data_IF_190799505592
#
_entry.id   IF_190799505592
#
_cell.length_a   1.000
_cell.length_b   1.000
_cell.length_c   1.000
_cell.angle_alpha   90.00
_cell.angle_beta   90.00
_cell.angle_gamma   90.00
#
_symmetry.space_group_name_H-M   'P 1'
#
loop_
_entity.id
_entity.type
_entity.pdbx_description
1 polymer ?
#
# COMPACT_ATOMS: atom_id res chain seq x y z
N UNK A 1 -9.24 7.51 14.51
CA UNK A 1 -9.44 8.42 13.65
C UNK A 1 -8.78 7.95 12.09
N UNK A 2 -9.57 8.71 11.51
CA UNK A 2 -9.33 8.41 9.73
C UNK A 2 -10.05 7.26 8.86
N UNK A 3 -11.11 7.12 9.93
CA UNK A 3 -11.41 5.66 9.33
C UNK A 3 -13.23 5.94 9.04
N UNK A 4 -13.86 7.08 9.49
CA UNK A 4 -15.11 7.14 9.68
C UNK A 4 -15.36 8.31 8.77
N UNK A 5 -15.44 8.95 7.38
CA UNK A 5 -15.18 9.67 6.74
C UNK A 5 -16.54 9.67 5.99
N UNK A 6 -17.34 8.57 6.16
CA UNK A 6 -18.65 9.06 5.83
C UNK A 6 -19.68 8.90 7.20
N UNK A 7 -19.11 9.14 8.26
CA UNK A 7 -19.42 9.53 8.98
C UNK A 7 -19.97 7.95 10.08
N UNK A 8 -20.73 8.26 11.20
CA UNK A 8 -21.37 6.91 12.06
C UNK A 8 -22.74 6.61 11.60
N UNK A 9 -23.00 5.10 11.27
CA UNK A 9 -24.02 4.78 11.47
C UNK A 9 -24.84 5.20 9.37
N UNK A 10 -24.03 5.45 8.76
CA UNK A 10 -24.84 6.52 7.86
C UNK A 10 -25.50 5.11 7.29
N UNK A 11 -26.43 5.52 6.97
CA UNK A 11 -27.97 4.70 6.14
C UNK A 11 -27.43 3.72 5.23
N UNK A 12 -27.07 4.04 4.11
CA UNK A 12 -27.04 3.45 3.32
C UNK A 12 -25.67 2.04 3.48
N UNK A 13 -24.46 2.63 4.39
CA UNK A 13 -23.99 1.39 4.66
C UNK A 13 -24.68 0.86 5.73
N UNK A 14 -25.49 0.83 6.41
CA UNK A 14 -26.35 -0.16 7.83
C UNK A 14 -27.07 -0.96 6.58
N UNK A 15 -27.87 -0.32 5.55
CA UNK A 15 -28.56 -0.69 5.48
C UNK A 15 -28.10 -2.10 4.70
N UNK A 16 -26.81 -2.21 3.60
CA UNK A 16 -26.29 -2.99 3.23
C UNK A 16 -26.09 -4.01 3.98
N UNK A 17 -25.31 -3.35 5.38
CA UNK A 17 -24.97 -4.29 6.29
C UNK A 17 -26.35 -5.48 6.57
N UNK A 18 -26.91 -5.00 6.71
CA UNK A 18 -28.01 -5.54 7.99
C UNK A 18 -28.66 -6.33 6.28
N UNK A 19 -29.09 -5.90 5.14
CA UNK A 19 -29.41 -6.57 3.88
C UNK A 19 -28.66 -8.31 3.97
N UNK A 20 -27.46 -7.94 3.90
CA UNK A 20 -26.16 -8.75 3.98
C UNK A 20 -26.26 -10.02 4.88
N UNK A 21 -26.12 -9.63 6.26
CA UNK A 21 -26.65 -10.37 6.98
C UNK A 21 -27.39 -11.40 7.34
N UNK A 22 -28.38 -10.59 6.92
CA UNK A 22 -29.65 -11.39 6.49
C UNK A 22 -29.74 -12.88 5.49
N UNK A 23 -28.41 -12.91 4.87
CA UNK A 23 -28.25 -13.45 3.85
C UNK A 23 -27.14 -15.10 4.19
N UNK A 24 -26.06 -13.91 4.65
CA UNK A 24 -24.88 -14.56 4.66
C UNK A 24 -23.74 -13.78 5.42
N UNK A 25 -22.92 -14.17 6.57
CA UNK A 25 -22.23 -13.48 7.41
C UNK A 25 -20.36 -13.86 7.24
N UNK A 26 -20.33 -15.03 7.02
CA UNK A 26 -19.33 -15.63 6.73
C UNK A 26 -19.40 -17.01 6.22
N UNK A 27 -18.32 -16.99 5.41
CA UNK A 27 -17.77 -18.81 5.39
C UNK A 27 -16.95 -18.94 5.20
N UNK A 28 -16.65 -20.74 5.05
CA UNK A 28 -14.89 -20.68 4.82
C UNK A 28 -14.28 -20.61 3.22
N UNK A 29 -13.20 -20.10 3.37
CA UNK A 29 -12.40 -19.87 2.30
C UNK A 29 -12.55 -20.74 1.11
N UNK A 30 -13.06 -22.31 1.80
CA UNK A 30 -13.16 -23.38 0.82
C UNK A 30 -14.06 -23.47 0.01
N UNK A 31 -14.97 -22.50 0.15
CA UNK A 31 -16.04 -22.46 -0.53
C UNK A 31 -15.94 -20.89 -1.61
N UNK A 32 -16.92 -21.13 -2.88
CA UNK A 32 -17.25 -19.60 -3.27
C UNK A 32 -18.68 -19.07 -2.60
N UNK A 33 -18.91 -17.82 -2.48
CA UNK A 33 -20.11 -17.16 -1.77
C UNK A 33 -20.51 -15.57 -2.88
N UNK A 34 -21.43 -15.62 -3.21
CA UNK A 34 -22.35 -14.80 -3.81
C UNK A 34 -21.64 -13.15 -3.78
N UNK A 35 -20.89 -13.01 -2.75
CA UNK A 35 -20.36 -11.81 -2.53
C UNK A 35 -18.90 -11.24 -3.08
N UNK A 36 -17.97 -12.23 -2.65
CA UNK A 36 -16.76 -12.11 -2.71
C UNK A 36 -16.53 -11.69 -4.68
N UNK A 37 -16.60 -12.83 -5.62
CA UNK A 37 -16.45 -12.43 -6.48
C UNK A 37 -17.18 -11.59 -7.35
N UNK A 38 -18.73 -10.82 -7.09
CA UNK A 38 -19.23 -9.32 -7.58
C UNK A 38 -17.82 -8.46 -6.66
N UNK A 39 -17.48 -8.44 -5.56
CA UNK A 39 -16.95 -7.75 -5.37
C UNK A 39 -15.79 -7.19 -5.70
N UNK A 40 -14.38 -8.73 -5.86
CA UNK A 40 -13.66 -8.40 -6.92
C UNK A 40 -13.46 -7.84 -8.16
N UNK A 41 -14.55 -8.29 -8.46
CA UNK A 41 -14.75 -7.35 -9.67
C UNK A 41 -14.78 -6.42 -10.12
N UNK A 42 -15.66 -5.51 -9.13
CA UNK A 42 -16.20 -4.11 -8.99
C UNK A 42 -14.98 -3.50 -8.68
N UNK A 43 -14.14 -3.96 -7.59
CA UNK A 43 -12.80 -3.38 -7.40
C UNK A 43 -11.86 -3.36 -8.51
N UNK A 44 -11.55 -4.29 -8.74
CA UNK A 44 -10.43 -4.59 -9.94
C UNK A 44 -10.72 -3.22 -11.07
N UNK A 45 -12.21 -3.34 -11.24
CA UNK A 45 -12.54 -2.49 -12.15
C UNK A 45 -12.27 -1.10 -11.75
N UNK A 46 -12.75 -0.84 -10.87
CA UNK A 46 -12.87 0.51 -10.65
C UNK A 46 -11.30 1.12 -10.25
N UNK A 47 -10.54 0.42 -9.94
CA UNK A 47 -8.85 0.87 -9.39
C UNK A 47 -8.19 0.34 -11.02
N UNK A 48 -8.46 -0.59 -11.94
CA UNK A 48 -7.95 -0.56 -12.72
C UNK A 48 -7.04 -1.55 -12.40
N UNK A 49 -6.46 -2.71 -11.90
CA UNK A 49 -5.94 -3.95 -11.06
C UNK A 49 -6.15 -5.32 -11.81
N UNK A 50 -5.68 -5.93 -12.06
CA UNK A 50 -5.85 -7.14 -12.44
C UNK A 50 -5.95 -8.07 -11.80
N UNK A 51 -5.95 -8.02 -10.23
CA UNK A 51 -6.47 -9.06 -9.38
C UNK A 51 -6.31 -8.36 -7.61
N UNK A 52 -7.30 -9.04 -7.36
CA UNK A 52 -7.27 -7.89 -5.65
C UNK A 52 -6.99 -9.24 -4.43
N UNK A 53 -6.32 -9.13 -3.88
CA UNK A 53 -6.31 -10.19 -2.71
C UNK A 53 -7.02 -9.59 -1.38
N UNK A 54 -8.05 -9.94 -0.74
CA UNK A 54 -8.57 -9.02 0.40
C UNK A 54 -8.07 -9.73 1.99
N UNK A 55 -7.60 -8.69 2.76
CA UNK A 55 -7.20 -9.19 4.07
C UNK A 55 -7.78 -8.51 4.91
N UNK A 56 -7.63 -8.76 6.56
CA UNK A 56 -8.20 -8.16 7.25
C UNK A 56 -7.87 -7.03 8.22
N UNK A 57 -6.45 -6.93 7.93
CA UNK A 57 -6.21 -4.98 8.43
C UNK A 57 -5.12 -4.68 7.66
N UNK A 58 -5.19 -3.37 7.31
CA UNK A 58 -3.73 -2.51 6.91
C UNK A 58 -2.59 -2.74 6.85
N UNK A 59 -2.12 -3.90 7.90
CA UNK A 59 -0.92 -4.30 8.40
C UNK A 59 -1.00 -5.62 7.12
N UNK A 60 -1.36 -6.20 8.01
CA UNK A 60 -1.92 -7.69 6.19
C UNK A 60 -1.73 -7.58 5.48
N UNK A 61 -2.27 -6.69 4.94
CA UNK A 61 -2.07 -6.20 3.47
C UNK A 61 -0.35 -5.62 3.11
N UNK A 62 -0.12 -4.70 4.47
CA UNK A 62 1.80 -4.34 4.06
C UNK A 62 2.31 -5.24 4.26
N UNK A 63 2.46 -6.65 4.94
CA UNK A 63 3.04 -7.68 5.18
C UNK A 63 2.70 -8.47 4.12
N UNK A 64 1.41 -8.60 3.36
CA UNK A 64 1.48 -9.72 2.36
C UNK A 64 2.26 -9.09 1.12
N UNK A 65 2.07 -7.81 0.93
CA UNK A 65 2.47 -7.07 -0.19
C UNK A 65 4.38 -7.19 -0.32
N UNK A 66 5.22 -7.03 1.21
CA UNK A 66 6.15 -6.87 1.32
C UNK A 66 6.92 -8.53 0.81
N UNK A 67 5.94 -9.60 1.33
CA UNK A 67 6.43 -10.80 0.55
C UNK A 67 6.16 -11.09 -0.62
N UNK A 68 5.64 -10.66 -1.14
CA UNK A 68 4.98 -10.66 -2.59
C UNK A 68 6.07 -10.05 -3.32
N UNK A 69 6.47 -9.27 -3.24
CA UNK A 69 7.69 -8.15 -3.48
C UNK A 69 8.78 -8.97 -3.53
N UNK A 70 8.88 -9.52 -2.55
CA UNK A 70 10.17 -10.57 -1.93
C UNK A 70 9.98 -11.95 -3.06
N UNK A 71 9.13 -12.42 -3.15
CA UNK A 71 9.01 -13.86 -3.52
C UNK A 71 8.91 -12.97 -5.28
N UNK A 72 8.85 -11.89 -5.59
CA UNK A 72 8.65 -11.85 -7.22
C UNK A 72 10.29 -11.25 -7.62
N UNK A 73 11.10 -10.83 -6.40
CA UNK A 73 12.29 -10.33 -6.53
C UNK A 73 13.14 -11.72 -6.79
N UNK A 74 12.52 -13.21 -6.28
CA UNK A 74 13.66 -13.62 -6.10
C UNK A 74 13.29 -14.58 -7.74
N UNK A 75 11.89 -14.72 -8.01
CA UNK A 75 11.25 -15.91 -8.82
C UNK A 75 11.36 -15.09 -10.43
N UNK A 76 11.21 -13.54 -10.14
CA UNK A 76 11.05 -12.67 -11.66
C UNK A 76 11.85 -11.81 -11.79
N UNK A 77 12.76 -10.94 -10.80
CA UNK A 77 13.62 -10.22 -11.50
C UNK A 77 14.85 -10.83 -11.04
N UNK A 78 15.39 -12.52 -10.48
CA UNK A 78 16.55 -12.72 -10.27
C UNK A 78 17.43 -12.47 -9.34
N UNK A 79 17.41 -11.54 -8.07
CA UNK A 79 18.11 -11.62 -7.29
C UNK A 79 18.15 -12.95 -6.27
N UNK A 80 19.22 -12.54 -5.70
CA UNK A 80 19.98 -13.88 -4.93
C UNK A 80 19.41 -14.30 -3.48
N UNK A 81 18.65 -15.76 -3.33
CA UNK A 81 17.89 -16.05 -1.96
C UNK A 81 18.99 -15.17 -1.02
N UNK A 82 17.55 -14.50 -0.47
CA UNK A 82 17.61 -14.06 0.88
C UNK A 82 18.16 -12.57 0.83
N UNK A 83 18.78 -11.93 -0.83
CA UNK A 83 19.30 -10.65 -0.89
C UNK A 83 18.33 -9.65 -1.17
N UNK A 84 17.08 -9.58 -0.89
CA UNK A 84 16.10 -8.88 -1.59
C UNK A 84 15.92 -8.22 -0.50
N UNK A 85 15.82 -6.73 -1.07
CA UNK A 85 15.24 -5.34 -0.69
C UNK A 85 14.45 -4.36 -1.01
N UNK A 86 13.77 -3.83 0.32
CA UNK A 86 12.71 -3.18 0.10
C UNK A 86 12.93 -1.44 0.60
N UNK A 87 12.86 -0.67 0.32
CA UNK A 87 12.86 0.61 0.75
C UNK A 87 11.87 1.07 0.88
N UNK A 88 11.61 2.14 1.98
CA UNK A 88 10.20 2.95 3.02
C UNK A 88 10.87 4.45 2.53
N UNK A 89 9.96 5.45 2.74
CA UNK A 89 10.29 6.38 3.62
C UNK A 89 9.98 6.34 4.96
N UNK A 90 11.09 7.84 5.22
CA UNK A 90 11.38 8.09 6.71
C UNK A 90 10.04 8.71 6.86
N UNK A 91 9.67 8.43 8.16
CA UNK A 91 7.97 8.90 8.25
C UNK A 91 6.83 7.87 7.94
N UNK A 92 7.00 6.63 7.52
CA UNK A 92 6.69 5.94 7.35
C UNK A 92 5.80 5.23 8.37
N UNK A 93 4.47 4.61 8.22
CA UNK A 93 3.36 3.65 9.13
C UNK A 93 2.62 2.58 8.69
N UNK A 94 2.80 1.50 8.91
CA UNK A 94 2.06 0.64 8.06
C UNK A 94 1.91 -0.65 8.92
N UNK A 95 1.83 -0.19 10.40
CA UNK A 95 1.38 -1.49 11.21
C UNK A 95 2.12 -0.85 12.32
N UNK A 96 2.23 -2.07 13.50
CA UNK A 96 2.72 -2.82 14.68
C UNK A 96 3.10 -3.85 14.68
N UNK A 97 3.44 -4.42 13.29
CA UNK A 97 3.96 -6.10 13.79
C UNK A 97 5.90 -5.87 13.45
N UNK A 98 6.11 -7.01 14.09
CA UNK A 98 7.90 -6.69 13.95
C UNK A 98 8.58 -6.20 12.73
N UNK A 99 7.76 -6.52 11.79
CA UNK A 99 8.27 -6.76 10.49
C UNK A 99 7.83 -4.90 10.06
N UNK A 100 6.71 -4.55 10.36
CA UNK A 100 6.16 -2.99 10.01
C UNK A 100 7.48 -1.84 10.58
N UNK A 101 7.57 -2.43 12.57
CA UNK A 101 8.42 -1.47 12.91
C UNK A 101 9.75 -1.36 12.48
N UNK A 102 10.13 -2.83 11.84
CA UNK A 102 11.95 -2.64 10.98
C UNK A 102 11.97 -1.79 10.15
N UNK A 103 10.78 -1.26 9.49
CA UNK A 103 10.97 0.06 9.14
C UNK A 103 10.76 1.11 9.44
N UNK A 104 10.10 1.23 10.38
CA UNK A 104 10.13 2.76 11.04
C UNK A 104 11.62 3.48 11.58
N UNK A 105 11.74 4.59 11.49
CA UNK A 105 12.17 6.24 11.92
C UNK A 105 11.91 6.58 13.37
N UNK A 106 10.41 6.30 13.84
CA UNK A 106 10.40 6.41 15.19
C UNK A 106 10.67 5.99 16.02
N UNK A 107 11.76 6.37 16.93
CA UNK A 107 12.25 5.33 18.30
C UNK A 107 10.75 4.59 19.20
N UNK A 108 10.03 5.21 19.42
CA UNK A 108 9.14 4.86 20.23
C UNK A 108 8.08 3.66 19.34
N UNK A 109 8.36 3.60 18.62
CA UNK A 109 7.66 2.26 17.38
C UNK A 109 8.50 1.69 17.58
N UNK A 110 9.92 1.52 17.35
CA UNK A 110 10.70 0.30 17.33
C UNK A 110 11.91 0.04 18.49
N UNK A 111 12.67 1.02 18.98
CA UNK A 111 12.94 0.49 20.28
C UNK A 111 12.89 -0.22 21.30
N UNK A 112 13.35 -1.10 21.41
CA UNK A 112 13.46 -2.27 22.75
C UNK A 112 12.32 -3.64 21.79
N UNK A 113 12.34 -3.82 20.64
CA UNK A 113 11.52 -4.61 20.10
C UNK A 113 12.02 -5.62 18.92
N UNK A 114 13.82 -5.30 19.25
CA UNK A 114 14.36 -6.30 18.00
C UNK A 114 14.82 -7.55 18.29
N UNK A 115 15.07 -8.66 17.74
CA UNK A 115 15.82 -8.51 16.29
C UNK A 115 15.27 -8.31 15.22
N UNK A 116 15.58 -7.10 14.40
CA UNK A 116 14.82 -5.85 13.32
C UNK A 116 14.80 -6.96 11.99
N UNK A 117 13.90 -7.13 11.70
CA UNK A 117 13.79 -7.69 9.80
C UNK A 117 14.63 -7.34 8.71
N UNK A 118 15.93 -8.01 8.69
CA UNK A 118 16.23 -7.66 7.34
C UNK A 118 16.15 -7.51 6.00
N UNK A 119 16.97 -6.22 5.57
CA UNK A 119 16.71 -6.49 3.60
C UNK A 119 15.55 -4.92 3.97
N UNK A 120 15.35 -4.04 4.78
CA UNK A 120 14.72 -3.18 4.64
C UNK A 120 15.75 -1.44 4.83
N UNK A 121 15.02 -0.97 3.96
CA UNK A 121 16.35 0.09 4.00
C UNK A 121 14.91 2.04 3.97
N UNK A 122 15.80 3.28 4.22
CA UNK A 122 15.06 3.89 4.43
C UNK A 122 15.44 5.16 3.81
N UNK A 123 14.87 5.89 3.41
CA UNK A 123 15.24 7.17 2.42
C UNK A 123 14.16 8.51 2.48
N UNK A 124 14.59 9.82 2.87
CA UNK A 124 13.83 10.67 3.10
C UNK A 124 12.50 10.52 1.97
N UNK A 125 11.59 11.22 2.99
CA UNK A 125 10.47 11.43 1.65
C UNK A 125 10.04 12.37 1.04
N UNK A 126 9.90 12.35 -0.23
CA UNK A 126 9.71 13.23 -1.07
C UNK A 126 11.02 13.34 -1.82
N UNK A 127 12.04 12.69 -2.03
CA UNK A 127 13.11 12.74 -2.66
C UNK A 127 13.60 11.31 -3.35
N UNK A 128 12.89 12.16 -5.22
CA UNK A 128 13.77 11.60 -5.78
C UNK A 128 14.72 11.30 -6.79
N UNK A 129 15.74 12.21 -5.98
CA UNK A 129 17.59 11.69 -6.16
C UNK A 129 17.23 10.47 -5.49
N UNK A 130 17.26 10.36 -4.08
CA UNK A 130 18.02 9.13 -2.83
C UNK A 130 17.15 8.14 -3.51
N UNK A 131 15.63 8.33 -4.24
CA UNK A 131 15.28 6.92 -4.76
C UNK A 131 15.67 6.34 -5.76
N UNK A 132 16.61 7.25 -6.62
CA UNK A 132 17.11 6.56 -7.41
C UNK A 132 18.06 5.90 -7.45
N UNK A 133 19.06 7.01 -6.63
CA UNK A 133 20.04 6.34 -6.03
C UNK A 133 20.14 4.86 -4.93
N UNK A 134 19.42 4.21 -4.12
CA UNK A 134 19.16 3.34 -3.95
C UNK A 134 18.73 2.44 -4.87
N UNK A 135 17.87 2.93 -6.09
CA UNK A 135 17.19 1.43 -6.46
C UNK A 135 18.30 1.44 -7.98
N UNK A 136 19.60 1.65 -7.65
CA UNK A 136 20.77 1.37 -8.59
C UNK A 136 21.05 0.00 -7.82
N UNK A 137 20.84 -0.89 -7.13
CA UNK A 137 21.42 -1.53 -6.59
C UNK A 137 20.08 -2.72 -6.93
N UNK A 138 20.71 -3.56 -7.73
CA UNK A 138 19.85 -4.69 -7.86
C UNK A 138 18.89 -5.91 -7.43
N UNK A 139 19.41 -5.42 -5.99
CA UNK A 139 18.79 -6.86 -4.80
C UNK A 139 17.68 -5.69 -4.66
N UNK A 140 17.19 -4.39 -5.09
CA UNK A 140 16.15 -3.89 -4.63
C UNK A 140 14.82 -4.32 -5.34
N UNK A 141 13.67 -4.47 -4.52
CA UNK A 141 12.25 -5.69 -5.75
C UNK A 141 11.46 -4.76 -5.21
N UNK A 142 11.07 -3.34 -4.03
CA UNK A 142 10.16 -2.99 -4.05
C UNK A 142 10.57 -1.67 -3.48
N UNK A 143 9.58 -0.40 -3.90
CA UNK A 143 9.27 1.05 -3.28
C UNK A 143 8.51 1.29 -2.34
N UNK A 144 8.22 0.72 -0.94
CA UNK A 144 6.66 1.31 -0.39
C UNK A 144 6.56 2.66 0.45
N UNK A 145 5.73 3.34 -0.18
CA UNK A 145 5.43 4.63 0.42
C UNK A 145 3.87 5.17 0.19
N UNK A 146 3.20 5.56 1.26
CA UNK A 146 2.02 6.16 1.57
C UNK A 146 1.72 7.85 0.57
N UNK A 147 0.94 7.87 -0.27
CA UNK A 147 0.72 8.81 -1.02
C UNK A 147 1.01 10.50 -0.41
N UNK A 148 0.24 9.63 0.92
CA UNK A 148 0.06 11.17 2.12
C UNK A 148 0.06 10.28 3.37
N UNK A 149 1.43 10.99 3.96
CA UNK A 149 1.66 10.16 5.01
C UNK A 149 1.14 10.76 6.20
N UNK A 150 0.30 10.01 6.93
CA UNK A 150 -0.85 9.91 8.07
C UNK A 150 0.17 10.76 9.37
N UNK A 151 0.35 9.39 9.96
CA UNK A 151 0.95 8.78 11.36
C UNK A 151 1.91 10.13 11.42
N UNK A 152 2.40 10.75 10.11
CA UNK A 152 3.48 11.46 10.19
C UNK A 152 3.47 12.92 10.62
N UNK A 153 1.67 13.20 10.45
CA UNK A 153 1.29 14.69 10.65
C UNK A 153 0.70 15.28 9.39
N UNK A 154 -0.12 14.39 8.65
CA UNK A 154 -0.15 14.63 7.26
C UNK A 154 0.93 15.32 6.45
N UNK A 155 1.27 14.28 5.66
CA UNK A 155 2.31 15.52 4.70
C UNK A 155 2.44 14.91 3.72
N UNK A 156 1.88 16.08 2.86
CA UNK A 156 1.73 16.37 1.47
C UNK A 156 3.17 15.98 0.76
N UNK A 157 3.18 15.09 -0.30
CA UNK A 157 4.25 15.83 -1.00
C UNK A 157 4.30 16.40 -2.40
N UNK A 158 5.25 16.89 -2.82
CA UNK A 158 5.56 17.62 -3.61
C UNK A 158 4.35 17.02 -5.30
N UNK A 159 3.89 18.26 -5.59
CA UNK A 159 3.66 17.72 -7.20
C UNK A 159 4.49 16.94 -7.99
N UNK A 160 4.03 16.16 -8.67
CA UNK A 160 5.07 15.11 -9.18
C UNK A 160 5.53 13.63 -8.74
N UNK A 161 5.71 13.95 -7.47
CA UNK A 161 6.70 13.23 -6.80
C UNK A 161 6.51 11.62 -7.28
N UNK A 162 4.69 11.11 -6.61
CA UNK A 162 4.21 10.00 -7.41
C UNK A 162 4.11 9.63 -8.52
N UNK A 163 4.25 10.40 -9.40
CA UNK A 163 4.34 10.42 -10.66
C UNK A 163 6.28 9.59 -11.12
N UNK A 164 6.93 10.73 -10.33
CA UNK A 164 8.55 10.82 -9.91
C UNK A 164 8.75 9.22 -10.06
N UNK A 165 8.31 8.78 -8.91
CA UNK A 165 8.06 7.05 -8.27
C UNK A 165 8.13 6.26 -9.15
N UNK A 166 6.76 6.33 -9.61
CA UNK A 166 6.16 5.44 -10.68
C UNK A 166 7.66 5.18 -11.80
N UNK A 167 8.16 6.09 -12.53
CA UNK A 167 8.64 6.67 -13.68
C UNK A 167 10.49 5.65 -13.25
N UNK A 168 11.01 6.08 -11.79
CA UNK A 168 11.60 5.11 -11.67
C UNK A 168 11.56 3.71 -11.15
N UNK A 169 10.96 3.65 -10.58
CA UNK A 169 10.23 2.12 -10.13
C UNK A 169 10.47 1.42 -11.43
N UNK A 170 9.45 1.87 -12.40
CA UNK A 170 9.99 1.03 -13.79
C UNK A 170 10.88 1.34 -14.47
N UNK A 171 11.76 2.37 -14.25
CA UNK A 171 12.67 2.38 -15.11
C UNK A 171 13.54 1.14 -14.38
N UNK A 172 13.84 0.99 -13.08
CA UNK A 172 15.10 -0.49 -12.57
C UNK A 172 14.08 -1.31 -12.32
N UNK A 173 13.06 -1.15 -13.13
CA UNK A 173 12.03 -2.81 -12.75
C UNK A 173 12.25 -3.09 -11.14
N UNK A 174 11.57 -2.33 -10.42
CA UNK A 174 11.19 -2.33 -8.97
C UNK A 174 9.56 -1.97 -8.80
N UNK A 175 8.74 -2.97 -7.96
CA UNK A 175 7.66 -2.95 -7.61
C UNK A 175 7.45 -1.58 -6.75
N UNK A 176 6.40 -0.75 -7.30
CA UNK A 176 5.84 0.52 -6.19
C UNK A 176 4.73 -0.45 -5.85
N UNK A 177 4.85 0.18 -4.21
CA UNK A 177 3.97 -0.65 -3.36
C UNK A 177 3.36 0.96 -3.14
N UNK A 178 1.89 1.19 -3.13
CA UNK A 178 1.25 2.42 -2.64
C UNK A 178 0.64 1.84 -1.88
N UNK A 179 0.59 2.50 -0.63
CA UNK A 179 0.02 2.50 0.76
C UNK A 179 -1.25 3.24 0.88
N UNK A 180 -2.09 2.95 0.61
CA UNK A 180 -3.19 3.71 0.39
C UNK A 180 -4.55 3.17 1.46
N UNK A 181 -3.81 2.62 2.83
CA UNK A 181 -4.94 2.40 3.60
C UNK A 181 -5.61 3.31 4.64
N UNK A 182 -4.56 4.89 4.26
CA UNK A 182 -5.35 5.95 5.45
C UNK A 182 -5.62 6.84 3.84
N UNK A 183 -5.54 6.85 2.83
CA UNK A 183 -5.65 7.38 1.52
C UNK A 183 -6.60 7.27 0.62
N UNK A 184 -6.64 5.66 0.46
CA UNK A 184 -7.49 5.55 -0.33
C UNK A 184 -9.32 5.18 -0.34
N UNK A 185 -9.69 4.53 -1.05
CA UNK A 185 -11.19 4.56 -1.04
C UNK A 185 -12.11 5.90 -1.00
N UNK A 186 -11.96 6.93 -1.96
CA UNK A 186 -12.69 8.08 -1.88
C UNK A 186 -12.07 9.02 -0.57
N UNK A 187 -11.01 8.72 -0.04
CA UNK A 187 -10.57 9.53 1.33
C UNK A 187 -10.24 10.82 0.78
N UNK A 188 -9.40 10.73 -0.24
CA UNK A 188 -8.34 11.79 0.17
C UNK A 188 -9.31 12.49 -1.67
N UNK A 189 -10.44 11.84 -2.29
CA UNK A 189 -11.02 12.35 -3.48
C UNK A 189 -10.30 12.17 -4.71
N UNK A 190 -9.12 11.81 -4.21
CA UNK A 190 -8.53 11.56 -5.71
C UNK A 190 -7.96 9.96 -6.00
N UNK A 191 -8.87 9.34 -6.65
CA UNK A 191 -8.57 7.96 -7.38
C UNK A 191 -7.03 8.00 -7.77
N UNK A 192 -5.98 7.83 -6.95
CA UNK A 192 -4.85 7.83 -7.67
C UNK A 192 -5.08 6.50 -8.55
N UNK A 193 -5.89 6.17 -9.69
CA UNK A 193 -6.11 5.43 -10.64
C UNK A 193 -5.86 5.91 -11.70
N UNK A 194 -4.75 5.17 -12.44
CA UNK A 194 -5.15 4.61 -13.89
C UNK A 194 -4.81 5.96 -14.59
N UNK A 195 -3.90 6.05 -15.03
CA UNK A 195 -3.81 6.61 -16.68
C UNK A 195 -2.12 6.12 -17.13
N UNK A 196 -1.70 5.33 -18.17
CA UNK A 196 -0.72 5.06 -18.54
C UNK A 196 0.68 5.98 -18.37
N UNK A 197 1.47 6.36 -19.19
CA UNK A 197 2.50 7.51 -18.89
C UNK A 197 2.26 9.05 -18.08
N UNK A 198 1.12 9.17 -17.76
CA UNK A 198 0.41 10.52 -17.50
C UNK A 198 -0.16 10.25 -16.52
N UNK A 199 0.12 9.95 -15.18
CA UNK A 199 -0.10 10.43 -14.21
C UNK A 199 -0.27 12.01 -13.80
N UNK A 200 -1.81 11.93 -13.64
CA UNK A 200 -1.85 14.11 -13.54
C UNK A 200 -2.73 13.79 -12.46
N UNK A 201 -2.38 14.64 -11.32
CA UNK A 201 -3.71 14.37 -10.02
C UNK A 201 -4.88 15.34 -10.94
N UNK A 202 -5.82 14.60 -11.22
CA UNK A 202 -7.28 15.78 -11.36
C UNK A 202 -7.69 15.62 -9.64
N UNK A 203 -8.03 16.78 -9.13
CA UNK A 203 -8.69 17.22 -8.32
C UNK A 203 -9.91 17.48 -8.87
N UNK A 204 -10.89 16.87 -8.95
CA UNK A 204 -12.30 17.23 -9.33
C UNK A 204 -12.99 18.48 -8.17
N UNK A 205 -12.89 19.54 -9.29
CA UNK A 205 -13.39 20.91 -8.73
C UNK A 205 -14.63 20.84 -8.85
N UNK A 206 -15.26 21.38 -7.78
CA UNK A 206 -16.83 21.28 -6.87
C UNK A 206 -17.77 21.16 -7.99
#
# INVERSE_FOLDING_TARGET
YSAVNQGHCHPRIIRALTEQAKTLTLTSRAFYNSSLGPYEKFITNLFGYDKVLPMNTGVEGGETSNKLARKWGYMKKGIPENQARIIFANGNFWGRTLAAISSSDDPLSYSGFGPYMPGYSLIPYNDLEALEAELTDPNVCAFMVEPIQGEAGVVVPDQGYLAGVRRLCTKHNVLFIADEVQTGIGRTXSLWIRQGPSYEYRSRGR
#
